data_IF_263130033311
#
_entry.id   IF_263130033311
#
_cell.length_a   1.000
_cell.length_b   1.000
_cell.length_c   1.000
_cell.angle_alpha   90.00
_cell.angle_beta   90.00
_cell.angle_gamma   90.00
#
_symmetry.space_group_name_H-M   'P 1'
#
loop_
_entity.id
_entity.type
_entity.pdbx_description
1 polymer ?
#
# COMPACT_ATOMS: atom_id res chain seq x y z
N UNK A 1 -28.37 -13.03 -7.38
CA UNK A 1 -27.38 -14.07 -8.02
C UNK A 1 -26.36 -13.63 -8.66
N UNK A 2 -25.65 -12.74 -8.73
CA UNK A 2 -25.02 -12.56 -10.08
C UNK A 2 -23.93 -14.07 -10.38
N UNK A 3 -24.23 -14.34 -11.24
CA UNK A 3 -23.50 -15.81 -11.79
C UNK A 3 -22.20 -14.96 -11.14
N UNK A 4 -20.98 -16.24 -10.14
CA UNK A 4 -20.02 -15.97 -10.27
C UNK A 4 -19.07 -16.21 -12.16
N UNK A 5 -18.41 -15.62 -12.83
CA UNK A 5 -17.45 -16.51 -13.33
C UNK A 5 -17.04 -17.66 -13.48
N UNK A 6 -17.07 -18.65 -14.24
CA UNK A 6 -16.24 -19.58 -13.93
C UNK A 6 -14.58 -19.75 -14.55
N UNK A 7 -13.65 -20.15 -13.76
CA UNK A 7 -12.33 -19.73 -13.46
C UNK A 7 -11.62 -19.88 -14.88
N UNK A 8 -10.89 -18.62 -15.44
CA UNK A 8 -9.80 -18.84 -16.00
C UNK A 8 -9.25 -20.30 -16.27
N UNK A 9 -8.76 -20.51 -17.21
CA UNK A 9 -7.94 -22.26 -17.77
C UNK A 9 -6.58 -21.68 -18.30
N UNK A 10 -5.58 -23.14 -18.43
CA UNK A 10 -4.77 -23.46 -18.57
C UNK A 10 -3.82 -22.15 -17.98
N UNK A 11 -3.03 -21.71 -19.09
CA UNK A 11 -1.98 -20.16 -18.59
C UNK A 11 -2.64 -19.34 -17.81
N UNK A 12 -4.01 -18.61 -18.24
CA UNK A 12 -4.49 -17.74 -17.62
C UNK A 12 -4.85 -18.01 -16.54
N UNK A 13 -5.36 -19.26 -15.54
CA UNK A 13 -5.57 -19.72 -14.12
C UNK A 13 -4.33 -19.70 -13.31
N UNK A 14 -2.84 -19.73 -14.10
CA UNK A 14 -1.91 -19.46 -13.30
C UNK A 14 -1.60 -18.83 -13.18
N UNK A 15 -1.87 -17.63 -13.99
CA UNK A 15 -1.33 -16.00 -13.98
C UNK A 15 -2.11 -15.51 -12.98
N UNK A 16 -4.00 -16.14 -13.06
CA UNK A 16 -5.05 -15.26 -12.26
C UNK A 16 -4.49 -15.91 -10.74
N UNK A 17 -3.79 -16.99 -10.32
CA UNK A 17 -3.52 -17.37 -9.02
C UNK A 17 -2.74 -16.70 -8.66
N UNK A 18 -1.49 -16.73 -9.20
CA UNK A 18 -0.23 -15.97 -9.10
C UNK A 18 -0.48 -14.51 -8.70
N UNK A 19 -1.18 -13.77 -9.57
CA UNK A 19 -1.41 -12.25 -9.21
C UNK A 19 -2.42 -12.48 -7.91
N UNK A 20 -3.53 -12.94 -7.66
CA UNK A 20 -4.13 -13.09 -6.36
C UNK A 20 -3.44 -13.34 -5.08
N UNK A 21 -2.59 -14.06 -5.21
CA UNK A 21 -1.92 -14.12 -4.01
C UNK A 21 -0.44 -13.23 -4.08
N UNK A 22 -0.05 -13.08 -5.28
CA UNK A 22 0.74 -11.36 -5.16
C UNK A 22 0.21 -10.28 -4.03
N UNK A 23 -1.03 -9.65 -4.52
CA UNK A 23 -1.63 -9.02 -4.35
C UNK A 23 -2.06 -9.01 -2.81
N UNK A 24 -2.54 -10.26 -2.46
CA UNK A 24 -2.64 -10.37 -1.00
C UNK A 24 -1.45 -9.99 -0.07
N UNK A 25 -0.85 -11.13 -0.60
CA UNK A 25 0.46 -10.53 0.50
C UNK A 25 0.71 -8.87 0.54
N UNK A 26 0.85 -8.32 -0.61
CA UNK A 26 1.09 -7.08 -1.12
C UNK A 26 0.43 -6.09 0.10
N UNK A 27 -0.88 -6.40 -0.05
CA UNK A 27 -1.81 -5.43 0.65
C UNK A 27 -1.17 -5.71 2.35
N UNK A 28 -1.21 -6.99 2.44
CA UNK A 28 -1.33 -7.77 3.99
C UNK A 28 0.28 -6.73 4.91
N UNK A 29 1.21 -7.04 3.91
CA UNK A 29 2.17 -6.02 4.64
C UNK A 29 2.20 -4.44 4.80
N UNK A 30 0.98 -3.93 3.99
CA UNK A 30 0.33 -2.66 4.11
C UNK A 30 -0.72 -2.66 5.46
N UNK A 31 -1.06 -3.36 5.30
CA UNK A 31 -1.33 -2.94 6.89
C UNK A 31 -0.63 -3.03 7.65
N UNK A 32 0.48 -3.24 8.09
CA UNK A 32 1.43 -3.14 8.84
C UNK A 32 1.82 -1.50 9.20
N UNK A 33 2.15 -1.16 7.73
CA UNK A 33 3.03 -0.21 7.62
C UNK A 33 1.60 0.73 7.78
N UNK A 34 0.88 0.99 7.41
CA UNK A 34 -1.06 1.81 8.26
C UNK A 34 -1.16 1.72 9.35
N UNK A 35 -1.17 0.70 9.81
CA UNK A 35 -0.70 0.73 11.48
C UNK A 35 -0.01 1.24 12.42
N UNK A 36 0.97 0.75 12.13
CA UNK A 36 2.49 1.96 12.53
C UNK A 36 2.22 3.33 12.12
N UNK A 37 1.36 3.99 11.08
CA UNK A 37 1.26 5.71 10.61
C UNK A 37 -0.28 5.33 12.26
N UNK A 38 -1.26 5.13 11.54
CA UNK A 38 -2.54 5.73 12.50
C UNK A 38 -2.86 5.16 13.74
N UNK A 39 -1.78 3.82 13.93
CA UNK A 39 -2.00 3.11 15.31
C UNK A 39 -2.90 2.50 15.16
N UNK A 40 -2.85 1.51 16.69
CA UNK A 40 -4.47 0.46 16.27
C UNK A 40 -5.01 0.62 17.59
N UNK A 41 -6.17 0.27 17.30
CA UNK A 41 -7.76 0.55 18.50
C UNK A 41 -7.74 -1.18 19.06
N UNK A 42 -7.11 -1.45 20.38
CA UNK A 42 -7.48 -2.79 20.85
C UNK A 42 -9.24 -3.12 21.36
N UNK A 43 -9.44 -1.95 21.26
CA UNK A 43 -10.90 -1.83 21.77
C UNK A 43 -11.84 -0.55 20.91
N UNK A 44 -12.35 -0.89 20.18
CA UNK A 44 -13.57 0.24 19.19
C UNK A 44 -14.54 1.01 20.48
N UNK A 45 -14.17 2.30 19.51
CA UNK A 45 -15.53 3.19 20.09
C UNK A 45 -16.46 3.67 19.23
N UNK A 46 -17.23 3.86 19.75
CA UNK A 46 -18.52 4.76 19.17
C UNK A 46 -18.31 6.19 18.16
N UNK A 47 -17.46 6.61 18.93
CA UNK A 47 -17.52 7.99 18.93
C UNK A 47 -16.70 8.52 17.40
N UNK A 48 -17.31 9.16 16.84
CA UNK A 48 -16.41 9.94 15.58
C UNK A 48 -15.46 10.50 15.79
N UNK A 49 -13.73 10.40 15.61
CA UNK A 49 -12.72 11.29 16.01
C UNK A 49 -11.54 11.04 15.24
N UNK A 50 -10.71 11.91 15.00
CA UNK A 50 -9.92 12.28 14.05
C UNK A 50 -8.92 11.16 14.53
N UNK A 51 -8.66 10.63 16.25
CA UNK A 51 -7.49 9.68 16.20
C UNK A 51 -7.94 8.40 16.70
N UNK A 52 -8.93 8.12 15.76
CA UNK A 52 -9.68 6.37 15.75
C UNK A 52 -7.78 6.02 15.13
N UNK A 53 -7.33 4.66 15.75
CA UNK A 53 -6.98 3.60 15.03
C UNK A 53 -7.83 2.70 13.94
N UNK A 54 -6.70 1.87 13.42
CA UNK A 54 -6.93 0.62 12.40
C UNK A 54 -7.39 -0.58 13.68
N UNK A 55 -7.58 -1.64 13.09
CA UNK A 55 -7.75 -3.06 14.05
C UNK A 55 -6.60 -3.47 13.18
N UNK A 56 -5.85 -3.83 14.64
CA UNK A 56 -4.88 -4.57 14.57
C UNK A 56 -4.46 -5.69 13.85
N UNK A 57 -3.57 -6.11 12.78
CA UNK A 57 -3.50 -7.24 12.07
C UNK A 57 -2.54 -8.57 12.91
N UNK A 58 -3.49 -9.74 12.85
CA UNK A 58 -3.26 -10.85 14.28
C UNK A 58 -2.33 -10.82 14.21
N UNK A 59 -0.99 -10.77 13.88
CA UNK A 59 0.41 -11.05 13.79
C UNK A 59 1.77 -9.77 14.22
N UNK A 60 0.41 -8.94 14.45
CA UNK A 60 1.32 -7.70 14.86
C UNK A 60 0.76 -7.36 16.67
N UNK A 61 1.62 -7.24 17.16
CA UNK A 61 1.13 -6.07 18.27
C UNK A 61 0.48 -4.96 18.03
N UNK A 62 -1.04 -4.69 18.95
CA UNK A 62 -1.32 -3.01 18.58
C UNK A 62 -0.11 -2.49 19.09
N UNK A 63 -0.15 -0.72 18.44
CA UNK A 63 0.77 0.44 17.95
C UNK A 63 -0.05 1.25 18.24
N UNK A 64 0.94 2.54 19.10
CA UNK A 64 0.49 3.89 19.30
C UNK A 64 0.92 4.32 17.90
N UNK A 65 0.21 5.17 17.23
CA UNK A 65 0.63 6.61 16.37
C UNK A 65 1.50 6.59 16.10
N UNK A 66 2.86 6.03 14.97
CA UNK A 66 3.74 7.34 15.42
C UNK A 66 3.93 8.35 14.11
N UNK A 67 2.87 8.38 13.08
CA UNK A 67 2.53 9.67 12.41
C UNK A 67 2.20 10.61 13.19
N UNK A 68 2.71 12.00 13.17
CA UNK A 68 2.01 13.27 13.60
C UNK A 68 1.14 13.97 12.58
N UNK A 69 1.63 14.24 11.58
CA UNK A 69 0.57 14.65 10.24
C UNK A 69 -0.61 13.98 10.02
N UNK A 70 -2.03 14.92 10.60
CA UNK A 70 -3.27 14.42 10.32
C UNK A 70 -3.95 13.76 8.92
N UNK A 71 -3.80 14.13 8.12
CA UNK A 71 -3.18 13.89 6.84
C UNK A 71 -2.79 12.45 6.52
N UNK A 72 -1.53 12.05 7.28
CA UNK A 72 -0.92 10.40 7.22
C UNK A 72 -1.72 9.79 7.72
N UNK A 73 -2.30 9.61 9.09
CA UNK A 73 -3.48 9.09 9.74
C UNK A 73 -4.73 9.01 8.94
N UNK A 74 -5.32 10.05 8.39
CA UNK A 74 -6.45 9.81 7.72
C UNK A 74 -6.26 8.63 6.62
N UNK A 75 -4.93 9.23 6.00
CA UNK A 75 -5.31 8.21 4.44
C UNK A 75 -4.69 6.61 5.04
N UNK A 76 -3.71 6.77 5.77
CA UNK A 76 -3.30 5.33 6.52
C UNK A 76 -4.25 4.82 6.87
N UNK A 77 -5.83 5.36 7.29
CA UNK A 77 -6.69 4.40 7.83
C UNK A 77 -7.90 4.10 6.70
N UNK A 78 -7.66 5.65 5.62
CA UNK A 78 -8.77 4.74 4.29
C UNK A 78 -7.97 3.53 3.77
N UNK A 79 -6.36 3.52 3.70
CA UNK A 79 -6.10 2.75 3.32
C UNK A 79 -6.26 1.21 3.61
N UNK A 80 -5.64 0.84 5.02
CA UNK A 80 -5.81 -0.03 5.62
C UNK A 80 -6.94 -0.77 5.45
N UNK A 81 -8.42 0.05 5.60
CA UNK A 81 -9.62 -0.67 5.65
C UNK A 81 -9.79 -0.82 3.93
N UNK A 82 -9.99 -0.27 2.92
CA UNK A 82 -9.93 -0.42 1.40
C UNK A 82 -8.76 -2.09 1.53
N UNK A 83 -7.33 -1.70 1.84
CA UNK A 83 -6.63 -3.43 1.73
C UNK A 83 -7.19 -4.40 2.47
N UNK A 84 -7.63 -4.84 3.44
CA UNK A 84 -8.25 -5.32 4.09
C UNK A 84 -10.22 -5.94 3.05
N UNK A 85 -10.63 -5.04 2.74
CA UNK A 85 -11.68 -5.51 1.32
C UNK A 85 -10.89 -6.03 0.74
N UNK A 86 -10.15 -5.77 -0.24
CA UNK A 86 -9.41 -5.94 -1.31
C UNK A 86 -8.65 -7.65 -1.02
N UNK A 87 -7.99 -7.96 0.14
CA UNK A 87 -7.50 -9.53 0.75
C UNK A 87 -9.07 -10.01 0.59
N UNK A 88 -10.06 -9.91 1.70
CA UNK A 88 -11.18 -10.41 1.39
C UNK A 88 -11.44 -10.77 0.18
N UNK A 89 -12.25 -9.84 -0.88
CA UNK A 89 -12.36 -10.11 -1.73
C UNK A 89 -11.40 -10.97 -2.87
N UNK A 90 -10.02 -10.83 -3.40
CA UNK A 90 -8.92 -11.75 -3.74
C UNK A 90 -9.14 -13.04 -2.97
N UNK A 91 -8.97 -13.26 -1.48
CA UNK A 91 -9.32 -14.49 -1.06
C UNK A 91 -10.50 -15.57 -1.28
N UNK A 92 -11.76 -14.91 -1.57
CA UNK A 92 -12.99 -15.34 -1.74
C UNK A 92 -12.80 -15.70 -3.66
N UNK A 93 -11.98 -14.82 -4.37
CA UNK A 93 -12.08 -15.55 -5.79
C UNK A 93 -11.15 -16.72 -5.83
N UNK A 94 -9.87 -16.72 -5.25
CA UNK A 94 -8.79 -17.80 -5.07
C UNK A 94 -10.03 -19.16 -4.64
N UNK A 95 -10.62 -19.05 -3.47
CA UNK A 95 -11.73 -20.17 -3.19
C UNK A 95 -12.98 -20.38 -3.77
N UNK A 96 -13.79 -19.85 -4.76
CA UNK A 96 -14.52 -20.21 -5.12
C UNK A 96 -14.53 -20.52 -7.00
N UNK A 97 -13.42 -19.64 -7.11
CA UNK A 97 -12.77 -20.33 -8.65
C UNK A 97 -11.70 -21.13 -8.94
N UNK A 98 -11.05 -21.20 -7.88
CA UNK A 98 -9.99 -22.01 -7.98
C UNK A 98 -10.00 -22.85 -6.91
N UNK A 99 -10.69 -23.49 -5.79
CA UNK A 99 -10.59 -23.90 -5.02
C UNK A 99 -9.35 -23.85 -3.84
N UNK A 100 -8.63 -22.89 -4.20
CA UNK A 100 -7.45 -22.20 -3.24
C UNK A 100 -7.96 -21.52 -2.00
N UNK A 101 -7.35 -22.01 -0.57
CA UNK A 101 -7.49 -21.41 0.51
C UNK A 101 -6.64 -20.92 0.93
N UNK A 102 -5.59 -19.41 0.53
CA UNK A 102 -5.07 -18.88 0.45
C UNK A 102 -4.76 -18.22 1.72
N UNK A 103 -3.31 -18.39 2.51
CA UNK A 103 -3.20 -17.60 3.75
C UNK A 103 -2.19 -16.57 3.56
N UNK A 104 -2.83 -14.99 4.00
CA UNK A 104 -1.53 -13.71 3.44
C UNK A 104 0.03 -14.28 4.17
N UNK A 105 1.00 -13.52 3.63
CA UNK A 105 2.26 -13.65 4.44
C UNK A 105 2.74 -12.25 4.26
N UNK A 106 3.76 -11.72 4.98
CA UNK A 106 5.00 -11.23 4.50
C UNK A 106 5.86 -11.98 4.05
N UNK A 107 6.84 -11.32 3.07
CA UNK A 107 7.48 -11.64 2.13
C UNK A 107 8.79 -10.72 2.45
N UNK A 108 10.09 -11.34 2.45
CA UNK A 108 11.13 -10.89 2.62
C UNK A 108 11.80 -9.17 2.14
N UNK A 109 11.01 -8.87 1.40
CA UNK A 109 11.47 -7.64 0.62
C UNK A 109 10.22 -6.61 1.52
N UNK A 110 9.17 -7.22 2.14
CA UNK A 110 8.65 -6.47 2.39
C UNK A 110 8.68 -6.14 3.64
N UNK A 111 9.45 -6.91 4.51
CA UNK A 111 9.95 -7.22 5.71
C UNK A 111 10.95 -5.76 6.16
N UNK A 112 11.69 -6.32 5.09
CA UNK A 112 12.50 -4.67 4.95
C UNK A 112 11.86 -3.34 5.05
N UNK A 113 11.15 -3.40 4.76
CA UNK A 113 10.49 -2.36 4.76
C UNK A 113 9.44 -1.70 5.60
N UNK A 114 8.46 -2.55 6.43
CA UNK A 114 8.53 -2.64 7.61
C UNK A 114 8.98 -2.20 8.99
N UNK A 115 10.39 -2.82 8.42
CA UNK A 115 11.19 -2.69 9.50
C UNK A 115 12.22 -1.24 9.79
N UNK A 116 12.15 -0.93 8.27
CA UNK A 116 12.66 0.71 8.19
C UNK A 116 11.48 1.42 9.14
N UNK A 117 9.97 1.25 8.87
CA UNK A 117 8.85 2.45 9.14
C UNK A 117 8.97 2.19 11.05
N UNK A 118 9.45 0.75 11.29
CA UNK A 118 9.30 0.13 12.81
C UNK A 118 10.47 0.95 13.83
N UNK A 119 11.81 1.20 12.64
CA UNK A 119 12.61 1.76 13.53
C UNK A 119 12.92 3.33 13.03
N UNK A 120 12.14 4.10 12.63
CA UNK A 120 12.00 5.44 12.45
C UNK A 120 11.13 6.00 13.67
N UNK A 121 11.94 7.29 14.14
CA UNK A 121 11.62 7.90 15.04
C UNK A 121 10.16 8.94 15.11
N UNK A 122 9.10 8.94 15.97
CA UNK A 122 8.09 9.28 16.25
C UNK A 122 7.74 10.90 15.55
N UNK A 123 6.56 11.21 15.14
CA UNK A 123 7.04 12.72 14.38
C UNK A 123 7.14 12.72 13.17
N UNK A 124 7.73 13.63 12.80
CA UNK A 124 8.09 14.71 11.53
C UNK A 124 9.23 13.63 11.24
N UNK A 125 9.87 12.57 11.38
CA UNK A 125 11.27 11.51 10.71
C UNK A 125 9.96 10.53 10.06
N UNK A 126 9.27 9.76 11.10
CA UNK A 126 8.81 9.14 10.89
C UNK A 126 7.01 9.29 9.58
N UNK A 127 7.17 10.25 9.25
CA UNK A 127 5.93 11.14 8.18
C UNK A 127 6.94 11.28 6.98
N UNK A 128 8.10 11.66 7.09
CA UNK A 128 8.90 11.84 5.95
C UNK A 128 9.22 10.28 5.36
N UNK A 129 9.82 9.44 6.21
CA UNK A 129 9.78 8.00 6.09
C UNK A 129 8.82 7.31 5.31
N UNK A 130 7.71 7.10 6.43
CA UNK A 130 6.06 6.68 5.47
C UNK A 130 6.04 7.16 3.77
N UNK A 131 6.11 8.68 4.10
CA UNK A 131 5.61 9.00 2.69
C UNK A 131 6.64 8.07 1.54
N UNK A 132 7.90 8.19 1.14
CA UNK A 132 8.69 7.54 0.78
C UNK A 132 8.50 6.19 0.91
N UNK A 133 8.68 5.51 1.77
CA UNK A 133 8.63 4.11 1.82
C UNK A 133 7.26 3.69 1.18
N UNK A 134 6.20 3.97 1.85
CA UNK A 134 4.28 3.84 0.87
C UNK A 134 4.36 4.15 -0.15
N UNK A 135 4.42 5.02 -0.67
CA UNK A 135 4.66 5.35 -2.17
C UNK A 135 5.21 4.43 -3.00
N UNK A 136 6.32 4.23 -2.37
CA UNK A 136 7.60 2.87 -3.32
C UNK A 136 6.03 1.65 -3.00
N UNK A 137 5.60 1.10 -2.11
CA UNK A 137 4.96 0.17 -2.38
C UNK A 137 4.15 0.03 -3.38
N UNK A 138 2.82 1.30 -2.98
CA UNK A 138 2.04 1.56 -4.17
C UNK A 138 2.56 1.40 -5.23
N UNK A 139 3.95 1.75 -5.70
CA UNK A 139 4.33 1.62 -7.09
C UNK A 139 4.68 0.44 -7.94
N UNK A 140 4.83 -0.63 -6.76
CA UNK A 140 5.44 -1.74 -7.02
C UNK A 140 4.01 -2.98 -7.20
N UNK A 141 3.20 -2.57 -6.91
CA UNK A 141 1.63 -2.87 -7.61
C UNK A 141 0.85 -2.68 -8.78
N UNK A 142 2.30 -1.22 -9.46
CA UNK A 142 1.24 -1.32 -10.83
C UNK A 142 1.60 -2.00 -12.02
N UNK A 143 2.66 -2.49 -12.13
CA UNK A 143 3.11 -3.54 -13.43
C UNK A 143 1.96 -4.52 -13.28
N UNK A 144 2.01 -5.68 -11.91
CA UNK A 144 0.63 -6.30 -11.77
C UNK A 144 -1.05 -6.01 -11.67
N UNK A 145 -1.04 -4.74 -11.84
CA UNK A 145 -1.97 -4.67 -11.65
C UNK A 145 -2.54 -4.31 -13.38
N UNK A 146 -1.64 -3.68 -14.03
CA UNK A 146 -1.75 -3.19 -15.63
C UNK A 146 -1.39 -4.99 -16.30
N UNK A 147 -0.61 -5.67 -15.65
CA UNK A 147 -0.59 -7.02 -16.50
C UNK A 147 -2.57 -7.38 -15.87
N UNK A 148 -3.17 -7.63 -14.78
CA UNK A 148 -4.75 -8.21 -14.81
C UNK A 148 -5.76 -7.35 -15.80
N UNK A 149 -5.54 -5.96 -15.92
CA UNK A 149 -6.46 -5.54 -16.78
C UNK A 149 -6.15 -6.33 -18.08
N UNK A 150 -5.13 -6.75 -18.81
CA UNK A 150 -5.05 -7.13 -20.18
C UNK A 150 -4.85 -8.45 -20.35
N UNK A 151 -4.44 -9.17 -19.42
CA UNK A 151 -3.82 -10.67 -19.41
C UNK A 151 -5.01 -11.64 -18.75
N UNK A 152 -5.70 -11.15 -17.51
CA UNK A 152 -7.16 -12.26 -17.29
C UNK A 152 -8.24 -12.50 -18.60
N UNK A 153 -8.60 -13.74 -17.96
CA UNK A 153 -9.93 -14.29 -18.50
C UNK A 153 -10.95 -13.28 -19.01
N UNK A 154 -11.20 -12.67 -19.87
CA UNK A 154 -12.04 -11.67 -20.36
C UNK A 154 -13.72 -11.37 -19.72
N UNK A 155 -13.50 -12.93 -19.06
CA UNK A 155 -15.24 -13.37 -18.10
C UNK A 155 -15.13 -12.99 -17.12
N UNK A 156 -13.71 -12.59 -16.21
CA UNK A 156 -13.61 -12.18 -15.15
C UNK A 156 -13.76 -10.70 -14.93
N UNK A 157 -14.88 -10.37 -15.17
CA UNK A 157 -14.97 -8.89 -15.23
C UNK A 157 -15.08 -8.37 -13.40
N UNK A 158 -15.61 -9.33 -12.69
CA UNK A 158 -15.18 -8.89 -11.39
C UNK A 158 -13.41 -8.90 -10.74
N UNK A 159 -12.46 -9.87 -11.29
CA UNK A 159 -11.08 -9.65 -11.31
C UNK A 159 -11.05 -7.98 -12.16
N UNK A 160 -11.13 -8.18 -13.10
CA UNK A 160 -10.68 -7.22 -13.94
C UNK A 160 -11.25 -5.51 -13.12
N UNK A 161 -12.44 -5.60 -12.40
CA UNK A 161 -12.78 -4.15 -12.23
C UNK A 161 -12.15 -4.42 -10.79
N UNK A 162 -12.01 -5.14 -10.04
CA UNK A 162 -11.17 -4.97 -8.77
C UNK A 162 -9.79 -4.76 -8.96
N UNK A 163 -8.68 -4.70 -10.52
CA UNK A 163 -7.95 -4.24 -10.96
C UNK A 163 -7.89 -3.07 -10.46
N UNK A 164 -9.01 -2.47 -11.75
CA UNK A 164 -8.73 -1.46 -12.13
C UNK A 164 -9.11 -0.61 -10.98
N UNK A 165 -9.79 -0.71 -9.43
CA UNK A 165 -9.97 -0.14 -8.63
C UNK A 165 -8.64 0.08 -7.78
N UNK A 166 -8.10 -1.06 -7.68
CA UNK A 166 -6.79 -0.55 -6.87
C UNK A 166 -5.77 0.00 -7.63
N UNK A 167 -5.72 0.19 -9.22
CA UNK A 167 -4.89 0.84 -9.57
C UNK A 167 -5.46 2.67 -9.46
N UNK A 168 -6.70 2.71 -9.88
CA UNK A 168 -6.53 4.15 -9.37
C UNK A 168 -6.26 4.68 -7.46
N UNK A 169 -6.77 3.44 -6.44
CA UNK A 169 -6.74 4.17 -5.45
C UNK A 169 -5.19 4.37 -5.37
N UNK A 170 -4.34 3.54 -5.83
CA UNK A 170 -2.74 2.94 -5.86
C UNK A 170 -1.93 4.61 -6.51
N UNK A 171 -2.79 4.73 -7.49
CA UNK A 171 -2.12 6.23 -8.12
C UNK A 171 -2.66 7.01 -7.48
N UNK A 172 -3.84 7.67 -7.01
CA UNK A 172 -4.18 8.84 -6.17
C UNK A 172 -3.32 8.68 -4.79
N UNK A 173 -3.05 7.49 -3.74
CA UNK A 173 -2.52 7.49 -2.74
C UNK A 173 -0.93 7.96 -3.07
N UNK A 174 0.15 7.69 -4.35
CA UNK A 174 1.04 7.85 -4.64
C UNK A 174 1.09 9.55 -4.89
N UNK A 175 0.21 9.97 -5.46
CA UNK A 175 0.19 11.49 -5.77
C UNK A 175 -0.30 12.32 -4.41
N UNK A 176 -0.92 12.04 -3.42
CA UNK A 176 -0.84 12.49 -2.34
C UNK A 176 0.31 12.30 -1.21
N UNK A 177 0.80 11.12 -1.48
CA UNK A 177 2.01 10.97 -0.63
C UNK A 177 3.13 12.18 -1.14
N UNK A 178 3.16 11.98 -2.72
CA UNK A 178 4.28 13.28 -3.59
C UNK A 178 3.72 14.78 -3.30
N UNK A 179 3.21 15.38 -3.28
CA UNK A 179 2.34 16.39 -2.50
C UNK A 179 2.57 16.22 -1.14
N UNK A 180 2.62 15.91 -0.35
CA UNK A 180 2.74 15.43 1.35
C UNK A 180 4.24 16.08 1.16
N UNK A 181 5.20 15.01 0.64
CA UNK A 181 6.58 15.04 0.22
C UNK A 181 7.20 16.55 0.00
N UNK A 182 6.75 17.07 -0.77
CA UNK A 182 6.59 18.45 -1.83
C UNK A 182 6.47 19.81 -0.94
N UNK A 183 5.58 19.68 0.15
CA UNK A 183 4.62 20.69 0.65
C UNK A 183 5.22 20.72 2.14
N UNK A 184 5.49 19.83 2.85
CA UNK A 184 5.93 19.28 3.89
C UNK A 184 7.65 19.69 4.38
N UNK A 185 8.29 18.77 3.44
CA UNK A 185 9.37 18.42 3.39
C UNK A 185 10.57 19.35 2.22
N UNK A 186 9.94 19.28 1.33
CA UNK A 186 10.41 20.42 0.01
C UNK A 186 10.89 19.53 -1.34
N UNK A 187 10.73 18.08 -1.07
CA UNK A 187 11.13 17.41 -2.14
C UNK A 187 10.02 17.16 -3.41
N UNK A 188 10.97 18.07 -4.57
CA UNK A 188 9.90 18.64 -5.43
C UNK A 188 9.34 17.75 -6.81
N UNK A 189 10.66 16.79 -6.69
CA UNK A 189 10.51 15.97 -7.53
C UNK A 189 10.63 14.57 -7.07
N UNK A 190 10.10 13.83 -5.91
CA UNK A 190 10.04 12.05 -5.76
C UNK A 190 9.53 11.14 -6.63
N UNK A 191 10.27 10.65 -7.27
CA UNK A 191 9.59 9.44 -7.92
C UNK A 191 9.51 8.29 -7.38
N UNK A 192 8.86 7.34 -6.91
CA UNK A 192 8.84 6.16 -6.31
C UNK A 192 9.18 4.96 -6.73
N UNK A 193 9.24 4.89 -8.30
CA UNK A 193 10.18 4.01 -9.02
C UNK A 193 11.59 3.98 -8.93
N UNK A 194 12.18 5.40 -8.38
CA UNK A 194 13.82 5.63 -8.29
C UNK A 194 14.44 5.13 -7.31
N UNK A 195 15.56 4.44 -7.44
CA UNK A 195 16.61 3.84 -6.85
C UNK A 195 17.38 4.88 -6.30
N UNK A 196 17.83 6.17 -7.32
CA UNK A 196 17.79 7.10 -6.71
C UNK A 196 17.46 8.40 -5.52
N UNK A 197 17.87 7.66 -4.19
CA UNK A 197 16.99 8.19 -3.57
C UNK A 197 16.26 8.94 -2.77
N UNK A 198 15.16 9.32 -1.67
CA UNK A 198 15.77 10.01 -0.95
C UNK A 198 15.58 8.98 0.63
N UNK A 199 16.54 9.60 1.50
CA UNK A 199 16.52 9.38 3.11
C UNK A 199 17.83 9.84 3.63
N UNK A 200 17.54 11.32 3.54
CA UNK A 200 18.45 12.37 4.58
C UNK A 200 17.79 12.46 5.35
N UNK A 201 18.32 11.97 6.20
CA UNK A 201 18.68 12.34 7.47
C UNK A 201 19.08 13.65 7.97
N UNK A 202 18.72 14.30 8.74
CA UNK A 202 19.43 15.63 8.55
C UNK A 202 20.70 16.73 8.58
N UNK A 203 21.15 17.13 7.41
CA UNK A 203 22.33 18.04 7.51
C UNK A 203 22.40 18.39 5.80
N UNK A 204 21.39 19.03 4.82
CA UNK A 204 22.42 19.76 4.09
C UNK A 204 21.32 20.84 3.23
N UNK A 205 21.45 22.16 3.63
CA UNK A 205 21.55 23.38 2.36
C UNK A 205 21.31 23.06 1.23
N UNK A 206 20.49 22.82 0.36
CA UNK A 206 20.89 22.92 -1.32
C UNK A 206 21.34 24.57 -1.46
N UNK A 207 22.65 24.64 -1.72
CA UNK A 207 23.09 25.74 -2.83
C UNK A 207 23.18 25.01 -3.91
N UNK A 208 22.43 25.99 -4.77
CA UNK A 208 22.30 25.64 -6.06
C UNK A 208 23.17 25.72 -7.03
N UNK A 209 23.85 24.79 -7.99
CA UNK A 209 24.59 25.52 -8.65
C UNK A 209 23.77 25.36 -10.73
N UNK A 210 23.86 26.57 -10.87
CA UNK A 210 23.64 26.86 -12.00
C UNK A 210 24.82 26.62 -12.98
N UNK A 211 25.06 25.62 -13.54
CA UNK A 211 26.07 25.69 -14.66
C UNK A 211 25.71 26.20 -15.86
N UNK A 212 25.98 27.84 -16.26
CA UNK A 212 25.71 27.74 -17.37
C UNK A 212 27.02 27.15 -18.53
N UNK A 213 26.07 27.18 -19.72
CA UNK A 213 27.22 26.73 -20.57
C UNK A 213 26.45 27.55 -22.14
N UNK A 214 27.56 27.86 -22.44
CA UNK A 214 27.90 28.81 -23.71
C UNK A 214 27.28 28.48 -25.00
#
# INVERSE_FOLDING_TARGET
MAFASAPGRGITAEFEVALMEQVIDHHYSALRMTELAAGTDTRRSTELSAYEGTSPTPSYPATNAKASMVEIRSSARMENRGQREQIIQLQKFLRVWYGVNYQPKVRSEQQAAIAILEHAQPGRAFDHAYLEIFARHHYELFEPLNACMTGVDRRHDALIRLCSEMWHAQTSAVDEMRELLEQDFGVVDYQPFSDARPLQTEHASPRGQHSGGD
#
